data_IF_515698961486
#
_entry.id   IF_515698961486
#
_cell.length_a   1.000
_cell.length_b   1.000
_cell.length_c   1.000
_cell.angle_alpha   90.00
_cell.angle_beta   90.00
_cell.angle_gamma   90.00
#
_symmetry.space_group_name_H-M   'P 1'
#
loop_
_entity.id
_entity.type
_entity.pdbx_description
1 polymer ?
#
# COMPACT_ATOMS: atom_id res chain seq x y z
N UNK A 1 1.11 3.39 -19.44
CA UNK A 1 0.80 1.69 -19.87
C UNK A 1 -0.85 1.64 -19.50
N UNK A 2 -1.72 0.72 -19.98
CA UNK A 2 -3.03 0.79 -19.74
C UNK A 2 -3.19 -0.42 -18.19
N UNK A 3 -4.47 0.12 -17.75
CA UNK A 3 -4.51 -0.38 -16.40
C UNK A 3 -4.11 -2.35 -16.74
N UNK A 4 -3.63 -2.78 -15.26
CA UNK A 4 -4.03 -4.69 -15.49
C UNK A 4 -5.71 -4.64 -15.69
N UNK A 5 -5.81 -5.90 -16.19
CA UNK A 5 -7.09 -6.53 -15.89
C UNK A 5 -7.53 -7.04 -14.43
N UNK A 6 -8.49 -6.77 -13.86
CA UNK A 6 -8.91 -6.25 -12.81
C UNK A 6 -8.96 -8.00 -12.00
N UNK A 7 -8.92 -8.12 -10.70
CA UNK A 7 -9.16 -9.62 -10.37
C UNK A 7 -10.60 -9.82 -10.06
N UNK A 8 -10.46 -11.39 -10.88
CA UNK A 8 -11.94 -11.57 -10.82
C UNK A 8 -13.11 -12.23 -9.71
N UNK A 9 -12.28 -11.89 -8.80
CA UNK A 9 -12.90 -12.41 -7.20
C UNK A 9 -11.53 -12.07 -6.10
N UNK A 10 -12.15 -12.23 -4.85
CA UNK A 10 -11.30 -11.86 -3.59
C UNK A 10 -10.18 -12.95 -3.58
N UNK A 11 -10.42 -13.96 -4.23
CA UNK A 11 -9.27 -15.01 -3.95
C UNK A 11 -8.46 -14.94 -4.67
N UNK A 12 -8.33 -14.35 -6.21
CA UNK A 12 -7.33 -14.31 -7.51
C UNK A 12 -6.99 -12.73 -7.39
N UNK A 13 -7.43 -11.77 -6.52
CA UNK A 13 -6.96 -11.60 -5.95
C UNK A 13 -5.60 -11.30 -4.83
N UNK A 14 -6.18 -12.17 -3.82
CA UNK A 14 -5.34 -12.70 -2.25
C UNK A 14 -4.48 -13.50 -3.17
N UNK A 15 -4.29 -14.38 -4.44
CA UNK A 15 -3.56 -14.99 -5.11
C UNK A 15 -2.37 -13.84 -6.24
N UNK A 16 -2.93 -13.39 -6.26
CA UNK A 16 -2.00 -11.81 -6.89
C UNK A 16 -0.89 -11.04 -6.05
N UNK A 17 -1.96 -11.03 -4.57
CA UNK A 17 -0.88 -10.57 -3.75
C UNK A 17 0.06 -10.90 -3.01
N UNK A 18 -0.01 -12.41 -3.26
CA UNK A 18 0.64 -13.32 -2.67
C UNK A 18 2.07 -13.52 -4.03
N UNK A 19 1.47 -13.69 -4.66
CA UNK A 19 2.72 -13.17 -6.01
C UNK A 19 3.58 -12.14 -5.91
N UNK A 20 2.86 -11.10 -5.98
CA UNK A 20 3.47 -9.45 -5.79
C UNK A 20 4.42 -9.61 -4.93
N UNK A 21 4.12 -10.20 -3.63
CA UNK A 21 5.03 -9.94 -2.03
C UNK A 21 6.33 -10.80 -2.49
N UNK A 22 5.60 -12.06 -3.50
CA UNK A 22 7.30 -12.70 -3.61
C UNK A 22 8.08 -12.51 -4.32
N UNK A 23 7.60 -11.59 -5.51
CA UNK A 23 8.29 -11.30 -6.51
C UNK A 23 9.12 -9.99 -5.94
N UNK A 24 9.09 -9.25 -4.73
CA UNK A 24 8.98 -8.05 -4.29
C UNK A 24 10.25 -8.60 -3.15
N UNK A 25 9.84 -10.03 -2.55
CA UNK A 25 11.34 -10.46 -1.72
C UNK A 25 11.91 -11.09 -2.64
N UNK A 26 12.05 -11.62 -3.89
CA UNK A 26 13.22 -11.80 -5.10
C UNK A 26 14.10 -10.46 -5.69
N UNK A 27 13.17 -9.28 -5.21
CA UNK A 27 13.64 -7.86 -6.27
C UNK A 27 14.76 -7.43 -4.55
N UNK A 28 14.26 -7.82 -3.21
CA UNK A 28 15.11 -7.38 -2.42
C UNK A 28 16.64 -8.45 -2.08
N UNK A 29 16.41 -9.61 -3.01
CA UNK A 29 17.53 -10.63 -2.96
C UNK A 29 18.23 -10.11 -4.17
N UNK A 30 18.04 -9.16 -5.13
CA UNK A 30 18.83 -9.05 -6.26
C UNK A 30 19.41 -7.64 -6.25
N UNK A 31 18.39 -7.03 -5.27
CA UNK A 31 19.99 -5.78 -4.86
C UNK A 31 20.70 -5.95 -3.64
N UNK A 32 20.43 -7.23 -2.69
CA UNK A 32 21.59 -7.20 -1.72
C UNK A 32 23.08 -7.74 -2.84
N UNK A 33 22.59 -8.99 -3.88
CA UNK A 33 23.23 -9.52 -4.81
C UNK A 33 24.13 -8.56 -5.53
N UNK A 34 23.19 -7.42 -5.94
CA UNK A 34 24.33 -6.51 -6.75
C UNK A 34 25.30 -5.44 -6.00
N UNK A 35 24.53 -5.44 -4.79
CA UNK A 35 25.35 -4.34 -3.65
C UNK A 35 26.70 -5.11 -3.38
N UNK A 36 26.55 -6.88 -2.94
CA UNK A 36 27.67 -7.48 -2.88
C UNK A 36 28.46 -7.45 -3.72
N UNK A 37 28.15 -8.20 -5.51
CA UNK A 37 29.20 -7.89 -6.50
C UNK A 37 29.88 -6.26 -6.35
N UNK A 38 29.21 -5.39 -6.48
CA UNK A 38 29.08 -3.87 -6.00
C UNK A 38 30.80 -3.78 -5.22
N UNK A 39 30.66 -4.19 -4.15
CA UNK A 39 31.56 -4.28 -3.21
C UNK A 39 32.93 -5.07 -3.73
N UNK A 40 32.73 -5.66 -4.38
CA UNK A 40 33.77 -6.93 -4.82
C UNK A 40 34.43 -6.57 -5.66
N UNK A 41 34.04 -5.02 -6.13
CA UNK A 41 34.23 -4.93 -7.65
C UNK A 41 35.95 -3.99 -7.00
N UNK A 42 36.66 -4.13 -8.36
CA UNK A 42 37.92 -3.21 -7.99
C UNK A 42 37.78 -1.56 -7.71
N UNK A 43 36.47 -1.22 -8.53
CA UNK A 43 35.59 -0.11 -8.93
C UNK A 43 35.01 0.12 -7.54
N UNK A 44 34.68 -0.14 -6.74
CA UNK A 44 34.17 0.44 -5.11
C UNK A 44 35.07 1.26 -4.46
N UNK A 45 34.14 2.20 -4.42
CA UNK A 45 34.53 3.31 -3.46
C UNK A 45 33.50 3.46 -2.37
N UNK A 46 33.58 3.28 -0.90
CA UNK A 46 33.29 3.83 0.33
C UNK A 46 32.50 5.25 0.50
N UNK A 47 32.87 6.33 -0.74
CA UNK A 47 32.96 7.66 -0.61
C UNK A 47 31.62 7.72 -1.38
N UNK A 48 31.73 7.48 -2.68
CA UNK A 48 30.45 7.35 -3.72
C UNK A 48 29.75 6.45 -3.48
N UNK A 49 29.75 5.16 -3.08
CA UNK A 49 28.68 4.56 -2.49
C UNK A 49 27.76 3.43 -3.84
N UNK A 50 27.02 3.52 -4.46
CA UNK A 50 26.58 2.18 -5.67
C UNK A 50 26.09 3.45 -6.53
N UNK A 51 26.22 4.68 -6.53
CA UNK A 51 25.70 5.73 -7.21
C UNK A 51 26.44 5.36 -9.08
N UNK A 52 27.95 4.91 -8.60
CA UNK A 52 28.70 4.70 -10.33
C UNK A 52 28.22 3.09 -10.99
N UNK A 53 27.01 2.19 -10.33
CA UNK A 53 27.08 0.87 -10.61
C UNK A 53 25.41 0.63 -10.91
N UNK A 54 25.57 1.07 -12.60
CA UNK A 54 24.35 1.20 -13.02
C UNK A 54 23.49 -0.25 -12.46
N UNK A 55 24.16 -1.57 -12.19
CA UNK A 55 23.26 -2.89 -12.33
C UNK A 55 22.81 -2.67 -10.70
N UNK A 56 23.05 -2.27 -9.48
CA UNK A 56 22.62 -1.75 -8.53
C UNK A 56 21.28 -0.65 -8.42
N UNK A 57 21.54 0.07 -9.41
CA UNK A 57 20.47 1.78 -9.95
C UNK A 57 19.04 0.53 -10.18
N UNK A 58 19.44 -0.32 -11.41
CA UNK A 58 18.73 -1.06 -12.01
C UNK A 58 17.46 -1.93 -11.12
N UNK A 59 18.39 -2.26 -10.03
CA UNK A 59 17.84 -3.64 -9.28
C UNK A 59 16.89 -2.53 -8.25
N UNK A 60 17.49 -1.51 -7.64
CA UNK A 60 16.87 -0.77 -7.18
C UNK A 60 15.78 -0.19 -7.30
N UNK A 61 16.05 0.49 -8.48
CA UNK A 61 14.14 0.52 -9.25
C UNK A 61 13.67 -0.29 -9.44
N UNK A 62 14.03 -1.74 -10.16
CA UNK A 62 13.13 -3.14 -10.46
C UNK A 62 12.23 -3.20 -8.45
N UNK A 63 13.43 -3.16 -7.55
CA UNK A 63 12.63 -3.42 -6.59
C UNK A 63 12.14 -1.85 -6.16
N UNK A 64 11.72 -0.98 -6.39
CA UNK A 64 10.59 0.10 -5.77
C UNK A 64 9.34 -0.45 -6.83
N UNK A 65 9.43 -0.19 -7.79
CA UNK A 65 7.93 -0.74 -9.21
C UNK A 65 7.76 -2.43 -8.69
N UNK A 66 8.41 -3.27 -8.14
CA UNK A 66 7.70 -4.56 -7.16
C UNK A 66 7.05 -4.12 -6.29
N UNK A 67 8.13 -3.16 -5.00
CA UNK A 67 6.93 -2.38 -3.76
C UNK A 67 5.52 -2.03 -4.17
N UNK A 68 5.64 -1.30 -5.27
CA UNK A 68 4.61 -0.33 -5.65
C UNK A 68 3.30 -1.93 -5.96
N UNK A 69 3.50 -2.36 -6.80
CA UNK A 69 2.76 -3.47 -7.51
C UNK A 69 2.79 -4.05 -5.91
N UNK A 70 3.23 -4.54 -4.88
CA UNK A 70 2.21 -5.15 -3.57
C UNK A 70 0.90 -3.97 -3.18
N UNK A 71 1.32 -2.97 -3.03
CA UNK A 71 0.52 -1.98 -2.41
C UNK A 71 -0.58 -1.91 -3.48
N UNK A 72 -0.69 -1.47 -4.75
CA UNK A 72 -1.32 -2.33 -5.94
C UNK A 72 -2.32 -3.59 -5.84
N UNK A 73 -1.83 -4.33 -5.19
CA UNK A 73 -2.23 -5.71 -4.55
C UNK A 73 -3.11 -6.11 -3.71
N UNK A 74 -2.71 -4.78 -2.73
CA UNK A 74 -3.59 -4.70 -1.73
C UNK A 74 -4.72 -3.40 -1.79
N UNK A 75 -5.18 -2.84 -2.71
CA UNK A 75 -5.95 -1.45 -2.74
C UNK A 75 -6.49 -2.50 -3.74
N UNK A 76 -6.48 -3.88 -4.75
CA UNK A 76 -7.40 -4.48 -5.41
C UNK A 76 -8.12 -5.54 -4.64
N UNK A 77 -7.41 -6.09 -3.89
CA UNK A 77 -8.15 -6.93 -2.86
C UNK A 77 -9.38 -6.02 -2.55
N UNK A 78 -9.09 -5.03 -1.45
CA UNK A 78 -10.31 -3.59 -1.03
C UNK A 78 -11.07 -3.42 -2.19
N UNK A 79 -10.50 -3.42 -3.47
CA UNK A 79 -11.77 -3.40 -4.39
C UNK A 79 -12.02 -4.09 -4.79
N UNK A 80 -11.99 -5.41 -4.69
CA UNK A 80 -12.81 -7.04 -5.16
C UNK A 80 -13.57 -6.91 -4.19
N UNK A 81 -13.73 -7.11 -2.59
CA UNK A 81 -14.23 -7.01 -1.72
C UNK A 81 -15.54 -5.80 -1.89
N UNK A 82 -15.53 -5.03 -1.92
CA UNK A 82 -16.17 -3.69 -2.13
C UNK A 82 -17.16 -3.83 -3.55
N UNK A 83 -16.30 -4.51 -4.56
CA UNK A 83 -17.42 -4.85 -5.75
C UNK A 83 -18.21 -5.76 -5.08
N UNK A 84 -17.66 -7.10 -4.60
CA UNK A 84 -18.54 -8.15 -4.02
C UNK A 84 -19.67 -7.49 -3.30
N UNK A 85 -19.47 -7.10 -2.41
CA UNK A 85 -20.07 -6.09 -1.39
C UNK A 85 -21.22 -5.67 -2.35
N UNK A 86 -21.05 -5.03 -3.52
CA UNK A 86 -22.21 -3.95 -3.89
C UNK A 86 -22.49 -4.61 -5.09
N UNK A 87 -22.13 -5.96 -5.27
CA UNK A 87 -22.70 -7.02 -6.57
C UNK A 87 -22.60 -6.44 -7.99
N UNK A 88 -21.66 -5.75 -7.86
CA UNK A 88 -20.93 -4.68 -9.19
C UNK A 88 -19.66 -5.59 -9.88
N UNK A 89 -19.65 -5.48 -11.58
CA UNK A 89 -18.65 -6.25 -12.05
C UNK A 89 -17.77 -6.14 -11.72
N UNK A 90 -16.45 -6.88 -11.63
CA UNK A 90 -15.15 -6.43 -11.91
C UNK A 90 -14.74 -5.41 -11.68
N UNK A 91 -13.69 -4.34 -11.23
CA UNK A 91 -13.60 -3.50 -11.55
C UNK A 91 -12.21 -2.87 -11.26
N UNK A 92 -11.36 -2.49 -12.25
CA UNK A 92 -9.30 -2.08 -11.77
C UNK A 92 -9.24 -0.84 -10.83
N UNK A 93 -8.42 -0.25 -10.62
CA UNK A 93 -8.51 1.01 -9.05
C UNK A 93 -8.29 1.94 -9.81
N UNK A 94 -8.60 2.62 -11.48
CA UNK A 94 -8.64 3.56 -12.43
C UNK A 94 -10.05 3.72 -12.18
N UNK A 95 -11.32 3.15 -11.63
CA UNK A 95 -12.45 3.60 -11.35
C UNK A 95 -11.94 4.06 -9.91
N UNK A 96 -11.41 4.34 -9.63
CA UNK A 96 -10.91 5.60 -8.44
C UNK A 96 -9.68 6.56 -8.82
N UNK A 97 -9.38 6.64 -10.34
CA UNK A 97 -8.31 7.15 -10.54
C UNK A 97 -7.34 7.41 -10.02
N UNK A 98 -6.64 6.21 -9.68
CA UNK A 98 -5.68 5.62 -9.82
C UNK A 98 -4.95 5.14 -11.11
N UNK A 99 -3.23 5.62 -10.81
CA UNK A 99 -2.42 5.76 -12.01
C UNK A 99 -1.24 4.94 -11.32
N UNK A 100 -1.26 3.47 -12.29
CA UNK A 100 -0.65 1.99 -11.77
C UNK A 100 1.21 2.13 -11.68
N UNK A 101 1.50 1.66 -11.48
CA UNK A 101 3.16 1.63 -11.16
C UNK A 101 3.39 3.11 -10.80
N UNK A 102 2.75 4.26 -10.66
CA UNK A 102 3.04 5.63 -9.84
C UNK A 102 3.37 5.70 -8.85
N UNK A 103 2.81 5.04 -7.82
CA UNK A 103 3.07 4.86 -6.45
C UNK A 103 2.10 5.67 -5.71
N UNK A 104 1.66 5.45 -4.41
CA UNK A 104 0.69 6.68 -3.45
C UNK A 104 1.45 8.13 -3.74
N UNK A 105 2.27 8.12 -3.10
CA UNK A 105 2.39 9.58 -2.88
C UNK A 105 2.51 10.51 -4.59
N UNK A 106 2.92 10.18 -5.61
CA UNK A 106 3.42 10.96 -7.07
C UNK A 106 1.86 11.18 -7.62
N UNK A 107 1.00 10.88 -6.55
CA UNK A 107 -0.58 11.62 -7.20
C UNK A 107 -1.58 10.46 -7.26
N UNK A 108 -1.33 9.18 -6.23
CA UNK A 108 -2.75 8.69 -6.47
C UNK A 108 -3.16 8.34 -4.38
N UNK A 109 -2.87 9.47 -3.95
CA UNK A 109 -2.92 9.77 -2.55
C UNK A 109 -4.95 9.96 -2.21
N UNK A 110 -5.23 10.86 -3.39
CA UNK A 110 -6.64 11.25 -3.39
C UNK A 110 -7.54 10.09 -3.77
N UNK A 111 -7.09 8.55 -4.33
CA UNK A 111 -7.31 7.38 -4.31
C UNK A 111 -8.04 6.84 -3.04
N UNK A 112 -6.88 7.35 -2.19
CA UNK A 112 -7.04 6.26 -0.84
C UNK A 112 -8.55 6.87 0.21
N UNK A 113 -8.52 8.34 0.35
CA UNK A 113 -9.87 9.08 0.65
C UNK A 113 -10.98 8.44 0.20
N UNK A 114 -10.81 8.12 -1.97
CA UNK A 114 -12.33 7.98 -2.01
C UNK A 114 -12.68 6.38 -1.79
N UNK A 115 -11.32 5.25 -1.88
CA UNK A 115 -11.49 4.04 -1.58
C UNK A 115 -12.19 4.22 0.25
N UNK A 116 -11.55 4.46 1.03
CA UNK A 116 -11.80 4.41 2.82
C UNK A 116 -13.33 5.25 2.33
N UNK A 117 -13.88 6.17 1.81
CA UNK A 117 -15.46 6.52 1.86
C UNK A 117 -16.41 5.88 1.34
N UNK A 118 -15.75 5.00 0.52
CA UNK A 118 -16.44 4.00 -0.43
C UNK A 118 -16.87 2.67 0.65
N UNK A 119 -15.95 2.32 0.91
CA UNK A 119 -15.84 0.93 1.82
C UNK A 119 -16.59 1.43 3.25
N UNK A 120 -16.35 1.95 3.80
CA UNK A 120 -16.34 2.54 4.63
C UNK A 120 -18.38 2.99 4.82
N UNK A 121 -18.61 3.34 3.90
CA UNK A 121 -20.26 3.85 3.69
C UNK A 121 -20.91 2.13 2.81
N UNK A 122 -19.99 1.17 2.70
CA UNK A 122 -20.66 -0.42 2.30
C UNK A 122 -20.54 -1.41 3.36
N UNK A 123 -19.77 -0.86 4.49
CA UNK A 123 -19.35 -1.52 5.77
C UNK A 123 -18.49 -3.15 5.55
N UNK A 124 -17.13 -2.58 4.70
CA UNK A 124 -16.34 -3.64 3.78
C UNK A 124 -14.96 -3.14 4.86
N UNK A 125 -15.15 -3.65 6.06
CA UNK A 125 -14.18 -3.71 7.30
C UNK A 125 -12.55 -4.15 6.68
N UNK A 126 -12.98 -5.07 6.19
CA UNK A 126 -11.19 -5.21 5.26
C UNK A 126 -10.24 -4.54 4.37
N UNK A 127 -11.47 -4.31 3.60
CA UNK A 127 -10.82 -3.64 2.70
C UNK A 127 -10.52 -1.93 3.29
N UNK A 128 -11.49 -1.63 4.37
CA UNK A 128 -10.47 -0.54 4.88
C UNK A 128 -9.49 -0.35 5.38
N UNK A 129 -9.33 -1.58 6.32
CA UNK A 129 -7.73 -2.07 7.12
C UNK A 129 -6.69 -2.30 6.18
N UNK A 130 -7.29 -3.05 4.60
CA UNK A 130 -5.86 -2.86 3.57
C UNK A 130 -5.55 -1.23 2.96
N UNK A 131 -6.26 -1.08 3.10
CA UNK A 131 -6.50 0.68 2.56
C UNK A 131 -5.33 1.90 3.37
N UNK A 132 -5.77 1.62 4.82
CA UNK A 132 -5.17 2.10 5.81
C UNK A 132 -3.29 1.31 5.79
N UNK A 133 -3.59 0.10 6.01
CA UNK A 133 -2.14 -0.41 5.67
C UNK A 133 -1.68 0.18 4.54
N UNK A 134 -2.00 0.58 3.48
CA UNK A 134 -0.91 1.21 2.43
C UNK A 134 -0.91 2.50 2.64
N UNK A 135 -1.99 3.14 2.86
CA UNK A 135 -1.36 4.73 3.78
C UNK A 135 -0.52 4.76 4.87
N UNK A 136 -0.29 4.06 5.88
CA UNK A 136 0.75 3.74 6.34
C UNK A 136 2.29 3.29 6.14
N UNK A 137 1.76 2.18 5.13
CA UNK A 137 3.68 1.92 4.55
C UNK A 137 3.88 3.23 3.63
N UNK A 138 2.78 3.89 2.95
CA UNK A 138 3.79 4.76 2.05
C UNK A 138 3.65 6.42 2.84
N UNK A 139 3.77 6.11 4.00
CA UNK A 139 3.95 7.46 4.88
C UNK A 139 2.84 8.50 4.44
N UNK A 140 1.42 8.42 4.04
CA UNK A 140 0.59 9.43 3.69
C UNK A 140 -0.39 9.77 4.23
N UNK A 141 -0.45 8.96 5.55
CA UNK A 141 -1.51 9.02 6.23
C UNK A 141 -2.29 10.41 6.68
N UNK A 142 -1.71 11.53 7.05
CA UNK A 142 -1.91 12.57 7.34
C UNK A 142 -2.39 13.33 6.07
N UNK A 143 -2.00 12.65 4.77
CA UNK A 143 -2.07 13.19 3.52
C UNK A 143 -3.43 12.66 3.07
N UNK A 144 -4.40 11.98 3.67
CA UNK A 144 -5.40 11.16 3.27
C UNK A 144 -6.70 11.97 3.68
N UNK A 145 -7.87 12.32 3.25
CA UNK A 145 -9.25 13.30 3.78
C UNK A 145 -9.26 12.92 5.20
N UNK A 146 -9.75 13.84 5.85
CA UNK A 146 -9.55 13.54 7.46
C UNK A 146 -10.93 13.25 7.71
N UNK A 147 -11.78 13.67 6.85
CA UNK A 147 -13.48 13.06 6.72
C UNK A 147 -13.59 11.57 6.56
N UNK A 148 -13.01 11.11 5.34
CA UNK A 148 -12.94 10.12 4.88
C UNK A 148 -11.81 9.18 6.07
N UNK A 149 -10.57 9.58 6.53
CA UNK A 149 -10.15 8.54 7.84
C UNK A 149 -10.96 8.73 9.02
N UNK A 150 -11.50 9.64 9.56
CA UNK A 150 -12.54 9.72 10.48
C UNK A 150 -13.29 8.58 10.70
N UNK A 151 -14.39 8.65 9.49
CA UNK A 151 -15.38 7.14 8.92
C UNK A 151 -14.96 5.72 9.43
N UNK A 152 -13.84 5.44 8.53
CA UNK A 152 -12.61 4.29 8.80
C UNK A 152 -12.57 4.34 9.90
N UNK A 153 -11.65 4.94 10.57
CA UNK A 153 -11.61 4.92 12.25
C UNK A 153 -12.47 4.55 12.97
N UNK A 154 -13.31 5.23 12.95
CA UNK A 154 -15.01 5.05 13.94
C UNK A 154 -15.59 3.44 13.71
N UNK A 155 -15.82 3.73 12.02
CA UNK A 155 -15.90 2.50 12.05
C UNK A 155 -15.23 1.10 12.65
N UNK A 156 -13.79 1.30 12.74
CA UNK A 156 -13.05 0.13 13.21
C UNK A 156 -13.25 -0.02 14.82
N UNK A 157 -13.11 1.34 15.10
CA UNK A 157 -13.57 1.42 16.79
C UNK A 157 -14.64 0.82 17.30
N UNK A 158 -16.10 1.33 16.43
CA UNK A 158 -17.07 0.63 16.91
C UNK A 158 -16.94 -0.98 17.33
N UNK A 159 -16.29 -1.58 16.09
CA UNK A 159 -16.33 -3.34 15.71
C UNK A 159 -14.93 -3.32 17.04
N UNK A 160 -14.16 -2.93 17.03
CA UNK A 160 -12.84 -3.08 18.43
C UNK A 160 -14.10 -3.21 19.47
N UNK A 161 -15.12 -2.56 19.87
CA UNK A 161 -15.66 -2.07 21.11
C UNK A 161 -16.76 -3.06 21.26
N UNK A 162 -17.20 -3.97 20.18
CA UNK A 162 -18.38 -5.35 20.25
C UNK A 162 -17.19 -6.13 19.90
N UNK A 163 -15.86 -6.38 19.77
CA UNK A 163 -15.07 -7.05 19.73
C UNK A 163 -14.96 -8.48 18.50
N UNK A 164 -15.12 -7.50 17.74
CA UNK A 164 -15.77 -7.94 16.22
C UNK A 164 -14.61 -7.97 15.07
N UNK A 165 -13.35 -7.07 15.38
CA UNK A 165 -12.29 -7.00 14.69
C UNK A 165 -10.97 -8.27 15.31
N UNK A 166 -10.52 -8.56 14.27
CA UNK A 166 -9.66 -9.79 14.36
C UNK A 166 -8.42 -8.98 14.56
N UNK A 167 -7.62 -9.73 14.87
CA UNK A 167 -5.86 -9.36 15.46
C UNK A 167 -5.30 -8.17 14.31
N UNK A 168 -5.61 -8.51 13.17
CA UNK A 168 -4.49 -8.00 11.83
C UNK A 168 -5.41 -6.79 11.74
N UNK A 169 -6.66 -6.63 11.82
CA UNK A 169 -7.76 -5.58 11.42
C UNK A 169 -7.82 -4.44 13.16
N UNK A 170 -6.91 -5.07 14.37
CA UNK A 170 -7.50 -4.10 15.54
C UNK A 170 -5.55 -3.45 14.70
N UNK A 171 -4.25 -4.52 14.73
CA UNK A 171 -2.98 -4.06 14.26
C UNK A 171 -3.27 -2.57 13.39
N UNK A 172 -3.98 -2.50 11.81
CA UNK A 172 -4.53 -1.80 11.29
C UNK A 172 -5.06 -0.45 11.81
N UNK A 173 -5.74 -0.42 12.22
CA UNK A 173 -6.69 0.93 13.40
C UNK A 173 -5.33 1.11 14.58
N UNK A 174 -4.57 0.28 15.19
CA UNK A 174 -3.57 1.15 15.86
C UNK A 174 -2.22 1.84 15.81
N UNK A 175 -1.95 0.86 15.00
CA UNK A 175 -1.26 1.75 13.91
C UNK A 175 -1.42 3.01 13.58
N UNK A 176 -2.84 2.84 12.53
CA UNK A 176 -2.85 4.40 11.85
C UNK A 176 -2.78 5.45 12.84
N UNK A 177 -3.74 4.92 14.35
CA UNK A 177 -4.07 6.16 15.15
C UNK A 177 -2.60 6.55 15.92
N UNK A 178 -1.47 5.48 16.25
CA UNK A 178 0.18 5.84 16.66
C UNK A 178 0.33 6.65 15.21
N UNK A 179 0.63 7.10 13.84
CA UNK A 179 0.96 7.51 13.11
C UNK A 179 0.56 9.01 13.03
N UNK A 180 -0.75 9.15 13.16
CA UNK A 180 -1.48 10.21 13.41
C UNK A 180 -1.38 11.25 14.35
N UNK A 181 -1.06 10.53 15.75
CA UNK A 181 -0.88 11.20 16.64
C UNK A 181 0.68 11.68 16.79
N UNK A 182 1.45 10.94 16.21
CA UNK A 182 3.19 11.31 15.95
C UNK A 182 3.00 12.60 14.96
N UNK A 183 2.14 12.32 13.88
CA UNK A 183 2.36 13.75 12.82
C UNK A 183 1.58 14.96 13.85
N UNK A 184 0.57 15.00 14.53
CA UNK A 184 -0.04 15.76 15.20
C UNK A 184 0.71 16.66 16.28
N UNK A 185 1.93 15.53 16.68
CA UNK A 185 2.77 16.30 17.54
C UNK A 185 3.97 16.43 17.18
N UNK A 186 4.38 16.34 16.01
CA UNK A 186 5.31 17.09 15.33
C UNK A 186 4.76 18.23 14.30
N UNK A 187 3.03 18.34 14.77
CA UNK A 187 3.08 19.96 13.95
C UNK A 187 2.78 21.20 15.37
N UNK A 188 2.85 20.03 16.43
CA UNK A 188 2.53 21.39 17.34
C UNK A 188 3.94 22.15 17.64
N UNK A 189 5.15 21.27 17.43
CA UNK A 189 6.31 21.47 18.15
C UNK A 189 7.11 22.34 16.54
N UNK A 190 6.47 22.68 15.79
CA UNK A 190 7.09 23.45 14.39
C UNK A 190 6.58 25.17 14.24
#
# INVERSE_FOLDING_TARGET
TPPPPPPTDPNDAKDRMAQRERDFRAALVRVGEAKAAARESERWDPSRGYKPFDDVQDAVYDMALAKTAVYESHLELALSLLTVAKGEAPSSLDTFDWVYERGVADGNVRCLSFMLAAMTKANVVSGVCEVLWVANECGVTGEVDPKAMKGALGMLADLEELGLLDGKDVDALNQTKEVLKEEESAQAVS
#
